data_IF_000797914703
#
_entry.id   IF_000797914703
#
_cell.length_a   1.000
_cell.length_b   1.000
_cell.length_c   1.000
_cell.angle_alpha   90.00
_cell.angle_beta   90.00
_cell.angle_gamma   90.00
#
_symmetry.space_group_name_H-M   'P 1'
#
loop_
_entity.id
_entity.type
_entity.pdbx_description
1 polymer ?
#
# COMPACT_ATOMS: atom_id res chain seq x y z
N UNK A 1 11.04 -12.70 -14.53
CA UNK A 1 10.00 -11.85 -15.42
C UNK A 1 8.72 -12.44 -15.29
N UNK A 2 7.79 -10.81 -15.33
CA UNK A 2 6.46 -11.71 -14.64
C UNK A 2 5.34 -10.63 -15.70
N UNK A 3 4.65 -10.81 -16.15
CA UNK A 3 3.81 -10.18 -17.12
C UNK A 3 2.21 -10.16 -16.24
N UNK A 4 1.55 -8.70 -16.45
CA UNK A 4 0.13 -9.09 -16.07
C UNK A 4 -0.50 -8.73 -17.28
N UNK A 5 -1.73 -9.65 -17.37
CA UNK A 5 -2.92 -9.14 -18.68
C UNK A 5 -4.25 -9.11 -17.75
N UNK A 6 -4.40 -8.07 -18.19
CA UNK A 6 -6.00 -7.54 -18.11
C UNK A 6 -6.83 -7.56 -18.90
N UNK A 7 -7.44 -8.98 -18.34
CA UNK A 7 -8.56 -9.21 -19.67
C UNK A 7 -9.93 -8.28 -19.04
N UNK A 8 -10.60 -7.91 -20.03
CA UNK A 8 -12.37 -7.31 -19.67
C UNK A 8 -11.92 -5.48 -19.39
N UNK A 9 -10.93 -5.23 -19.63
CA UNK A 9 -10.47 -4.07 -19.07
C UNK A 9 -11.75 -2.99 -19.21
N UNK A 10 -12.28 -2.44 -18.68
CA UNK A 10 -13.41 -1.61 -18.60
C UNK A 10 -13.41 -0.32 -17.69
N UNK A 11 -12.48 0.56 -18.73
CA UNK A 11 -12.15 1.91 -18.16
C UNK A 11 -13.43 2.71 -17.76
N UNK A 12 -13.61 3.89 -16.75
CA UNK A 12 -14.59 4.30 -16.79
C UNK A 12 -14.72 5.54 -18.05
N UNK A 13 -15.87 5.89 -18.15
CA UNK A 13 -16.16 7.26 -19.24
C UNK A 13 -15.31 8.30 -19.26
N UNK A 14 -14.96 8.50 -20.52
CA UNK A 14 -14.35 9.78 -20.87
C UNK A 14 -13.13 9.63 -20.15
N UNK A 15 -12.39 8.42 -19.53
CA UNK A 15 -10.51 8.21 -19.55
C UNK A 15 -10.06 7.87 -20.63
N UNK A 16 -8.92 8.78 -20.33
CA UNK A 16 -7.95 8.94 -21.36
C UNK A 16 -6.44 8.25 -20.76
N UNK A 17 -6.05 7.27 -21.14
CA UNK A 17 -4.71 6.78 -20.43
C UNK A 17 -3.65 7.66 -20.95
N UNK A 18 -3.22 7.63 -19.55
CA UNK A 18 -1.75 8.35 -20.14
C UNK A 18 -0.49 7.71 -18.93
N UNK A 19 0.38 8.24 -19.25
CA UNK A 19 1.90 8.40 -18.72
C UNK A 19 2.41 8.80 -17.35
N UNK A 20 1.62 9.81 -17.54
CA UNK A 20 1.73 10.93 -16.29
C UNK A 20 0.95 10.67 -14.73
N UNK A 21 1.95 10.09 -13.91
CA UNK A 21 1.78 10.13 -12.76
C UNK A 21 1.85 11.43 -11.51
N UNK A 22 0.57 12.11 -11.64
CA UNK A 22 0.95 13.26 -10.93
C UNK A 22 1.33 12.94 -9.14
N UNK A 23 0.93 11.75 -8.60
CA UNK A 23 1.25 11.48 -7.61
C UNK A 23 3.15 11.26 -7.00
N UNK A 24 3.60 10.73 -7.93
CA UNK A 24 4.94 10.68 -7.75
C UNK A 24 5.98 11.61 -8.40
N UNK A 25 5.52 12.80 -8.66
CA UNK A 25 6.09 14.17 -9.31
C UNK A 25 6.06 14.92 -8.10
N UNK A 26 7.81 14.90 -6.93
CA UNK A 26 7.83 15.61 -6.30
C UNK A 26 7.77 17.11 -6.19
N UNK A 27 8.15 18.15 -7.79
CA UNK A 27 7.75 19.15 -7.45
C UNK A 27 6.39 19.66 -8.09
N UNK A 28 5.58 19.50 -8.55
CA UNK A 28 4.43 19.22 -8.96
C UNK A 28 3.23 19.42 -7.65
N UNK A 29 3.66 18.84 -6.65
CA UNK A 29 2.70 18.50 -5.52
C UNK A 29 1.45 17.59 -6.00
N UNK A 30 0.34 17.76 -5.28
CA UNK A 30 -1.02 17.31 -5.99
C UNK A 30 -1.38 18.06 -7.08
N UNK A 31 -1.02 17.89 -8.12
CA UNK A 31 -1.27 19.18 -9.01
C UNK A 31 -3.09 18.88 -10.19
N UNK A 32 -3.65 17.81 -9.28
CA UNK A 32 -5.26 17.91 -9.49
C UNK A 32 -5.81 18.76 -10.27
N UNK A 33 -5.60 20.38 -10.53
CA UNK A 33 -6.37 21.10 -10.85
C UNK A 33 -6.11 20.91 -12.40
N UNK A 34 -4.70 20.37 -12.82
CA UNK A 34 -4.25 19.71 -14.17
C UNK A 34 -5.11 18.26 -14.65
N UNK A 35 -5.79 17.64 -13.98
CA UNK A 35 -6.20 16.41 -14.34
C UNK A 35 -7.99 16.62 -14.61
N UNK A 36 -8.39 16.08 -15.30
CA UNK A 36 -9.57 16.09 -15.88
C UNK A 36 -10.69 15.00 -15.85
N UNK A 37 -12.04 15.05 -15.76
CA UNK A 37 -12.72 13.89 -16.18
C UNK A 37 -12.62 12.86 -14.65
N UNK A 38 -12.15 11.57 -14.88
CA UNK A 38 -11.89 10.35 -13.80
C UNK A 38 -10.74 10.18 -13.37
N UNK A 39 -9.98 10.99 -14.14
CA UNK A 39 -8.28 10.93 -13.03
C UNK A 39 -8.25 12.20 -12.05
N UNK A 40 -9.41 12.96 -11.75
CA UNK A 40 -9.03 14.06 -11.09
C UNK A 40 -9.99 13.52 -10.07
N UNK A 41 -10.89 12.36 -9.74
CA UNK A 41 -10.98 11.94 -8.69
C UNK A 41 -10.66 11.40 -7.96
N UNK A 42 -10.04 11.38 -6.48
CA UNK A 42 -9.65 10.91 -5.83
C UNK A 42 -10.67 9.88 -4.78
N UNK A 43 -10.38 8.86 -4.88
CA UNK A 43 -11.59 7.88 -4.70
C UNK A 43 -11.32 7.90 -3.13
N UNK A 44 -12.22 7.79 -2.20
CA UNK A 44 -12.04 7.97 -0.82
C UNK A 44 -11.89 6.30 -0.83
N UNK A 45 -10.73 5.84 0.13
CA UNK A 45 -10.22 4.32 0.46
C UNK A 45 -10.17 4.69 1.91
N UNK A 46 -10.99 3.59 2.53
CA UNK A 46 -11.15 3.23 4.30
C UNK A 46 -9.75 2.12 4.68
N UNK A 47 -8.75 2.67 5.14
CA UNK A 47 -7.65 1.42 5.91
C UNK A 47 -8.40 1.03 6.85
N UNK A 48 -8.93 -0.17 6.45
CA UNK A 48 -9.45 -1.22 7.49
C UNK A 48 -8.36 -1.69 8.34
N UNK A 49 -8.24 -0.92 9.64
CA UNK A 49 -6.82 -1.59 10.46
C UNK A 49 -7.53 -0.50 12.07
N UNK A 50 -6.81 -1.24 12.75
CA UNK A 50 -6.67 -0.61 14.40
C UNK A 50 -4.82 0.44 14.01
N UNK A 51 -5.44 1.74 14.74
CA UNK A 51 -4.30 2.50 14.57
C UNK A 51 -3.35 2.40 16.06
N UNK A 52 -3.46 1.95 17.05
CA UNK A 52 -3.40 1.31 17.89
C UNK A 52 -2.16 0.20 17.77
N UNK A 53 -2.29 -0.92 16.68
CA UNK A 53 -1.50 -2.15 16.59
C UNK A 53 -0.12 -1.44 16.44
N UNK A 54 0.75 -2.49 16.06
CA UNK A 54 1.92 -2.32 15.55
C UNK A 54 1.76 -1.91 14.31
N UNK A 55 2.98 -1.08 13.31
CA UNK A 55 3.67 -0.84 12.48
C UNK A 55 3.79 -1.93 11.03
N UNK A 56 3.63 -2.80 10.77
CA UNK A 56 4.22 -3.77 9.56
C UNK A 56 5.41 -3.23 9.78
N UNK A 57 6.21 -1.54 9.27
CA UNK A 57 7.06 -1.32 8.77
C UNK A 57 8.23 -0.98 9.46
N UNK A 58 7.64 -1.09 11.02
CA UNK A 58 8.57 -1.10 12.48
C UNK A 58 9.14 -2.04 12.37
N UNK A 59 10.81 -2.07 13.24
CA UNK A 59 11.12 -2.92 14.40
C UNK A 59 10.69 -2.26 15.39
N UNK A 60 9.81 -3.20 16.35
CA UNK A 60 9.81 -3.10 18.03
C UNK A 60 10.58 -3.93 18.67
N UNK A 61 11.08 -3.53 20.14
CA UNK A 61 11.83 -4.32 21.09
C UNK A 61 10.62 -5.16 21.52
N UNK A 62 11.40 -6.84 21.43
CA UNK A 62 10.64 -7.80 21.74
C UNK A 62 10.51 -7.92 23.06
N UNK A 63 10.58 -7.11 24.31
CA UNK A 63 10.28 -6.78 25.88
C UNK A 63 9.68 -6.23 25.64
N UNK A 64 7.73 -6.45 25.12
CA UNK A 64 6.41 -5.49 25.33
C UNK A 64 6.22 -5.41 26.49
N UNK A 65 6.29 -6.37 27.68
CA UNK A 65 5.67 -6.17 29.05
C UNK A 65 6.74 -6.27 29.70
N UNK A 66 6.75 -4.92 30.34
CA UNK A 66 7.81 -5.12 31.55
C UNK A 66 7.98 -5.93 32.92
N UNK A 67 6.69 -6.90 33.16
CA UNK A 67 6.62 -8.06 33.98
C UNK A 67 6.54 -9.34 33.25
N UNK A 68 6.84 -9.41 31.87
CA UNK A 68 7.02 -10.91 31.46
C UNK A 68 7.85 -10.64 30.46
N UNK A 69 9.16 -11.56 30.79
CA UNK A 69 10.23 -11.79 29.55
C UNK A 69 9.82 -12.39 28.20
N UNK A 70 10.32 -11.29 27.44
CA UNK A 70 10.01 -12.29 26.12
C UNK A 70 10.72 -13.82 26.15
N UNK A 71 9.68 -15.09 25.52
CA UNK A 71 10.17 -15.38 24.95
C UNK A 71 10.52 -16.34 24.13
N UNK A 72 11.25 -16.50 23.59
CA UNK A 72 10.80 -17.10 21.86
C UNK A 72 10.13 -18.45 21.12
N UNK A 73 9.63 -18.08 20.20
CA UNK A 73 9.01 -19.13 19.47
C UNK A 73 9.33 -19.48 17.98
N UNK A 74 9.71 -20.49 17.58
CA UNK A 74 9.65 -20.82 16.25
C UNK A 74 8.51 -20.71 15.55
N UNK A 75 8.99 -19.98 14.38
CA UNK A 75 7.48 -19.89 13.29
C UNK A 75 6.79 -20.75 13.23
N UNK A 76 5.62 -21.23 13.16
CA UNK A 76 4.91 -22.39 12.68
C UNK A 76 5.14 -22.83 11.26
N UNK A 77 5.65 -22.37 10.58
CA UNK A 77 6.38 -23.06 8.93
C UNK A 77 7.82 -22.08 8.87
N UNK A 78 8.91 -23.42 9.23
CA UNK A 78 9.97 -22.68 8.91
C UNK A 78 10.56 -22.43 7.49
N UNK A 79 11.29 -22.01 6.79
CA UNK A 79 11.38 -21.39 5.52
C UNK A 79 11.83 -23.18 5.10
N UNK A 80 11.44 -23.20 3.57
CA UNK A 80 10.85 -24.47 3.01
C UNK A 80 12.52 -24.60 2.45
N UNK A 81 13.13 -25.03 2.68
CA UNK A 81 14.96 -25.27 2.12
C UNK A 81 15.98 -24.18 2.23
N UNK A 82 17.20 -23.85 2.78
CA UNK A 82 18.16 -23.21 2.90
C UNK A 82 18.56 -23.24 1.02
#
# INVERSE_FOLDING_TARGET
EAFVVCRDYSPPEGFVPTMDNPLLDPDAGLALSQLSGPSRVIVPFVACGDLSAYDPDRTYPLQLDPTKPYTYVPPPAPPIAP
#
